data_IF_700630691586
#
_entry.id   IF_700630691586
#
_cell.length_a   1.000
_cell.length_b   1.000
_cell.length_c   1.000
_cell.angle_alpha   90.00
_cell.angle_beta   90.00
_cell.angle_gamma   90.00
#
_symmetry.space_group_name_H-M   'P 1'
#
loop_
_entity.id
_entity.type
_entity.pdbx_description
1 polymer ?
#
# COMPACT_ATOMS: atom_id res chain seq x y z
N UNK A 1 18.67 -9.84 34.04
CA UNK A 1 18.99 -8.86 32.71
C UNK A 1 20.32 -9.38 31.94
N UNK A 2 20.14 -8.76 30.28
CA UNK A 2 20.56 -8.85 29.40
C UNK A 2 21.98 -8.59 29.59
N UNK A 3 22.96 -9.55 29.23
CA UNK A 3 24.39 -8.67 28.83
C UNK A 3 24.77 -8.06 27.84
N UNK A 4 23.86 -7.50 26.92
CA UNK A 4 23.65 -7.34 25.77
C UNK A 4 23.30 -5.85 26.75
N UNK A 5 23.87 -4.38 25.42
CA UNK A 5 23.26 -3.32 25.82
C UNK A 5 21.98 -3.35 24.89
N UNK A 6 21.31 -2.01 25.44
CA UNK A 6 19.68 -1.59 24.71
C UNK A 6 20.08 -1.39 23.42
N UNK A 7 21.09 -1.28 22.96
CA UNK A 7 21.20 -0.78 21.33
C UNK A 7 21.87 -1.82 20.77
N UNK A 8 22.13 -3.69 21.29
CA UNK A 8 21.96 -4.23 20.49
C UNK A 8 20.95 -5.01 20.11
N UNK A 9 20.07 -4.53 19.95
CA UNK A 9 19.06 -4.62 18.95
C UNK A 9 19.18 -4.72 17.83
N UNK A 10 18.64 -5.70 17.08
CA UNK A 10 18.92 -5.71 15.75
C UNK A 10 18.09 -4.70 14.76
N UNK A 11 18.85 -4.44 13.74
CA UNK A 11 18.74 -3.49 12.65
C UNK A 11 17.86 -3.77 11.27
N UNK A 12 16.48 -3.43 11.91
CA UNK A 12 16.15 -4.33 10.39
C UNK A 12 15.84 -3.24 9.02
N UNK A 13 16.63 -3.18 7.80
CA UNK A 13 16.00 -1.94 6.56
C UNK A 13 14.92 -2.83 5.92
N UNK A 14 13.88 -1.90 6.14
CA UNK A 14 13.16 -1.86 4.58
C UNK A 14 13.00 -1.47 3.38
N UNK A 15 13.22 -1.68 2.00
CA UNK A 15 12.60 -0.80 1.38
C UNK A 15 10.77 -1.02 0.53
N UNK A 16 10.49 0.44 0.76
CA UNK A 16 8.89 -0.02 0.55
C UNK A 16 8.97 0.63 -0.39
N UNK A 17 9.06 -0.22 -1.65
CA UNK A 17 8.90 -0.16 -3.24
C UNK A 17 7.11 0.43 -3.54
N UNK A 18 6.73 1.84 -3.65
CA UNK A 18 5.45 1.57 -4.07
C UNK A 18 5.32 3.58 -4.89
N UNK A 19 3.75 2.64 -5.39
CA UNK A 19 3.17 3.96 -6.21
C UNK A 19 2.28 4.75 -5.56
N UNK A 20 2.74 6.47 -5.67
CA UNK A 20 1.85 6.97 -4.79
C UNK A 20 0.05 7.22 -5.33
N UNK A 21 -0.06 6.59 -6.65
CA UNK A 21 -1.40 6.51 -6.77
C UNK A 21 -2.52 5.13 -6.66
N UNK A 22 -1.27 3.98 -6.16
CA UNK A 22 -1.80 2.81 -6.15
C UNK A 22 -2.19 2.86 -4.05
N UNK A 23 -3.67 2.70 -4.40
CA UNK A 23 -4.45 2.97 -3.07
C UNK A 23 -3.96 1.55 -2.46
N UNK A 24 -3.83 0.44 -2.82
CA UNK A 24 -3.50 -0.76 -2.12
C UNK A 24 -1.93 -0.60 -1.49
N UNK A 25 -0.74 0.35 -2.08
CA UNK A 25 0.39 0.79 -1.59
C UNK A 25 -0.11 1.25 -0.26
N UNK A 26 -0.98 2.38 -0.39
CA UNK A 26 -1.17 3.09 0.92
C UNK A 26 -1.59 2.42 2.40
N UNK A 27 -2.69 1.47 1.93
CA UNK A 27 -2.98 0.03 2.51
C UNK A 27 -2.08 -0.59 3.41
N UNK A 28 -0.46 -0.88 2.44
CA UNK A 28 0.32 -1.56 2.57
C UNK A 28 1.04 -1.08 3.86
N UNK A 29 0.99 0.61 3.15
CA UNK A 29 2.29 1.58 4.43
C UNK A 29 1.61 1.02 5.49
N UNK A 30 0.02 1.64 6.05
CA UNK A 30 -0.44 1.82 6.88
C UNK A 30 -0.29 0.25 8.09
N UNK A 31 -0.69 -0.65 7.04
CA UNK A 31 -0.43 -2.41 7.94
C UNK A 31 1.05 -2.33 8.08
N UNK A 32 2.20 -1.61 7.56
CA UNK A 32 3.42 -2.06 7.97
C UNK A 32 3.31 -1.00 8.80
N UNK A 33 3.36 0.04 9.19
CA UNK A 33 3.36 1.54 10.13
C UNK A 33 3.25 0.30 11.54
N UNK A 34 1.78 -0.01 11.20
CA UNK A 34 1.22 -0.90 12.44
C UNK A 34 1.92 -1.67 12.81
N UNK A 35 2.48 -3.09 12.46
CA UNK A 35 3.31 -3.96 12.68
C UNK A 35 4.55 -3.46 13.36
N UNK A 36 5.25 -2.20 12.92
CA UNK A 36 6.68 -1.84 13.62
C UNK A 36 6.65 -1.03 15.03
N UNK A 37 5.31 -0.33 15.32
CA UNK A 37 4.84 -0.12 16.45
C UNK A 37 4.99 -1.23 17.28
N UNK A 38 4.41 -2.65 16.89
CA UNK A 38 4.25 -3.90 17.98
C UNK A 38 5.92 -4.02 18.08
N UNK A 39 6.70 -4.40 16.71
CA UNK A 39 7.90 -4.87 17.12
C UNK A 39 9.38 -3.61 17.72
N UNK A 40 9.07 -2.57 17.87
CA UNK A 40 9.65 -1.77 17.89
C UNK A 40 10.28 -1.42 19.44
N UNK A 41 10.34 -2.21 20.45
CA UNK A 41 10.91 -2.93 21.27
C UNK A 41 12.04 -4.21 21.11
N UNK A 42 11.73 -4.56 20.12
CA UNK A 42 12.74 -5.97 19.81
C UNK A 42 13.58 -5.47 18.76
N UNK A 43 13.38 -4.51 17.77
CA UNK A 43 14.35 -4.57 16.62
C UNK A 43 13.87 -2.89 16.52
N UNK A 44 15.00 -2.39 15.37
CA UNK A 44 15.13 -0.86 15.23
C UNK A 44 14.99 -1.25 13.72
N UNK A 45 14.16 -0.40 12.94
CA UNK A 45 14.07 -0.41 12.11
C UNK A 45 14.23 0.59 11.03
N UNK A 46 14.90 0.89 9.97
CA UNK A 46 14.88 1.46 9.09
C UNK A 46 14.69 1.54 7.44
N UNK A 47 13.04 2.52 7.71
CA UNK A 47 11.96 2.48 6.24
C UNK A 47 12.43 3.58 5.23
N UNK A 48 12.80 2.84 4.04
CA UNK A 48 13.56 3.80 3.13
C UNK A 48 11.91 3.28 1.68
N UNK A 49 11.97 4.66 1.45
CA UNK A 49 10.91 4.50 0.78
C UNK A 49 11.42 4.76 -0.87
N UNK A 50 11.01 3.76 -1.98
CA UNK A 50 11.73 3.63 -3.15
C UNK A 50 10.49 4.27 -3.97
N UNK A 51 10.35 5.27 -4.67
CA UNK A 51 9.30 5.65 -5.93
C UNK A 51 9.27 4.43 -6.86
N UNK A 52 8.35 4.13 -7.73
CA UNK A 52 8.08 3.36 -8.31
C UNK A 52 6.56 3.59 -9.44
N UNK A 53 7.08 3.35 -9.88
CA UNK A 53 5.78 3.64 -11.33
C UNK A 53 4.68 2.56 -12.11
N UNK A 54 3.74 2.28 -11.33
CA UNK A 54 2.88 1.21 -11.84
C UNK A 54 2.47 1.07 -13.71
N UNK A 55 1.90 2.77 -13.81
CA UNK A 55 2.13 2.26 -15.08
C UNK A 55 2.61 3.50 -16.06
N UNK A 56 4.05 3.20 -16.13
CA UNK A 56 5.21 4.52 -16.83
C UNK A 56 4.39 4.92 -18.03
N UNK A 57 3.75 4.41 -18.87
CA UNK A 57 3.49 4.83 -19.67
C UNK A 57 1.66 5.42 -20.31
N UNK A 58 1.60 5.96 -19.00
CA UNK A 58 0.07 6.30 -19.09
C UNK A 58 0.07 7.52 -19.12
N UNK A 59 -0.62 8.21 -20.08
CA UNK A 59 -1.17 9.65 -19.75
C UNK A 59 -1.14 10.49 -18.71
N UNK A 60 -0.85 11.58 -18.27
CA UNK A 60 -0.44 12.35 -17.62
C UNK A 60 -2.09 12.96 -16.96
N UNK A 61 -3.02 12.67 -17.73
CA UNK A 61 -4.22 12.98 -17.06
C UNK A 61 -5.31 11.36 -16.50
N UNK A 62 -4.40 10.43 -16.98
CA UNK A 62 -4.78 9.05 -16.82
C UNK A 62 -6.03 8.65 -17.36
N UNK A 63 -7.05 7.71 -17.31
CA UNK A 63 -7.72 7.17 -17.35
C UNK A 63 -8.97 6.16 -16.85
N UNK A 64 -9.83 6.28 -17.36
CA UNK A 64 -11.25 5.90 -16.55
C UNK A 64 -10.70 4.49 -16.14
N UNK A 65 -11.25 4.14 -14.72
CA UNK A 65 -10.79 3.17 -13.75
C UNK A 65 -11.20 1.79 -14.60
N UNK A 66 -12.84 2.03 -14.42
CA UNK A 66 -13.98 1.04 -14.68
C UNK A 66 -13.23 0.12 -15.62
N UNK A 67 -13.65 0.97 -17.20
CA UNK A 67 -13.00 0.02 -18.15
C UNK A 67 -11.70 -0.37 -18.49
N UNK A 68 -10.45 0.30 -17.64
CA UNK A 68 -9.04 0.01 -18.04
C UNK A 68 -9.04 -1.69 -17.42
N UNK A 69 -9.57 -1.42 -15.97
CA UNK A 69 -9.13 -2.74 -14.88
C UNK A 69 -9.90 -3.77 -15.66
N UNK A 70 -11.41 -3.92 -16.12
CA UNK A 70 -11.87 -4.62 -16.74
C UNK A 70 -11.00 -5.33 -18.10
N UNK A 71 -10.92 -4.61 -18.71
CA UNK A 71 -9.86 -4.59 -20.44
C UNK A 71 -8.47 -5.55 -19.66
N UNK A 72 -7.92 -5.01 -18.86
CA UNK A 72 -6.46 -5.32 -17.60
C UNK A 72 -6.82 -7.05 -17.28
N UNK A 73 -7.82 -6.96 -16.66
CA UNK A 73 -7.89 -7.92 -15.47
C UNK A 73 -9.12 -9.12 -16.40
N UNK A 74 -9.40 -9.08 -17.10
CA UNK A 74 -10.88 -9.31 -17.48
C UNK A 74 -12.04 -9.99 -16.58
N UNK A 75 -12.26 -8.70 -15.87
CA UNK A 75 -13.16 -8.14 -14.78
C UNK A 75 -14.60 -8.59 -15.18
N UNK A 76 -15.34 -9.01 -14.53
CA UNK A 76 -16.87 -8.33 -15.11
C UNK A 76 -17.41 -7.17 -14.10
N UNK A 77 -18.80 -6.57 -14.73
CA UNK A 77 -19.22 -5.58 -13.21
C UNK A 77 -19.45 -5.82 -12.13
N UNK A 78 -19.20 -7.08 -11.45
CA UNK A 78 -19.82 -7.41 -10.40
C UNK A 78 -18.43 -7.50 -9.49
N UNK A 79 -17.45 -8.12 -10.31
CA UNK A 79 -16.09 -8.15 -9.99
C UNK A 79 -15.48 -7.20 -9.80
N UNK A 80 -15.49 -6.32 -10.12
CA UNK A 80 -14.68 -5.21 -10.00
C UNK A 80 -15.56 -4.06 -8.85
N UNK A 81 -17.12 -4.24 -8.78
CA UNK A 81 -17.31 -3.98 -7.58
C UNK A 81 -17.18 -4.41 -6.46
N UNK A 82 -17.39 -5.63 -6.53
CA UNK A 82 -16.56 -6.68 -5.29
C UNK A 82 -14.75 -6.16 -4.85
N UNK A 83 -14.42 -6.28 -5.56
CA UNK A 83 -12.93 -5.31 -5.45
C UNK A 83 -12.99 -3.91 -4.99
N UNK A 84 -13.57 -3.17 -5.68
CA UNK A 84 -13.86 -1.34 -5.11
C UNK A 84 -14.15 -1.79 -3.58
N UNK A 85 -15.02 -2.70 -3.53
CA UNK A 85 -15.84 -2.85 -1.64
C UNK A 85 -14.81 -3.05 -0.72
N UNK A 86 -14.11 -3.87 -1.08
CA UNK A 86 -13.01 -5.05 -0.74
C UNK A 86 -11.58 -3.82 -0.23
N UNK A 87 -11.59 -3.17 -1.01
CA UNK A 87 -10.15 -1.90 -0.98
C UNK A 87 -11.27 -0.98 0.54
N UNK A 88 -11.87 -0.59 0.06
CA UNK A 88 -12.68 0.46 0.84
C UNK A 88 -13.13 -0.02 2.38
N UNK A 89 -13.30 -1.30 2.43
CA UNK A 89 -13.29 -2.31 3.68
C UNK A 89 -11.78 -2.16 4.13
N UNK A 90 -10.91 -2.84 3.47
CA UNK A 90 -9.39 -2.70 3.85
C UNK A 90 -8.69 -1.30 4.26
N UNK A 91 -9.42 -0.56 2.98
CA UNK A 91 -8.89 0.79 3.85
C UNK A 91 -9.54 1.27 5.45
N UNK A 92 -10.63 1.08 5.36
CA UNK A 92 -11.09 1.67 6.79
C UNK A 92 -10.87 0.86 7.57
N UNK A 93 -10.07 -0.59 7.34
CA UNK A 93 -9.48 -1.47 8.70
C UNK A 93 -8.44 -0.76 8.99
N UNK A 94 -7.59 0.28 7.93
CA UNK A 94 -6.32 0.80 8.24
C UNK A 94 -6.40 2.48 8.37
N UNK A 95 -7.58 2.84 8.90
CA UNK A 95 -7.58 4.32 9.00
C UNK A 95 -7.81 4.99 7.87
N UNK A 96 -8.12 4.45 6.60
CA UNK A 96 -8.44 5.44 5.64
C UNK A 96 -9.66 5.29 5.26
N UNK A 97 -10.54 6.58 4.85
CA UNK A 97 -12.24 6.74 4.15
C UNK A 97 -11.27 7.26 2.52
N UNK A 98 -11.42 5.76 1.89
CA UNK A 98 -11.32 5.83 0.86
C UNK A 98 -12.57 7.07 0.01
N UNK A 99 -12.47 7.29 -1.19
CA UNK A 99 -13.59 8.25 -2.08
C UNK A 99 -13.72 7.27 -2.90
N UNK A 100 -14.84 7.59 -3.89
CA UNK A 100 -15.08 7.16 -5.07
C UNK A 100 -14.05 7.64 -6.15
N UNK A 101 -13.11 6.34 -6.80
CA UNK A 101 -12.06 6.57 -7.47
C UNK A 101 -12.59 6.34 -9.16
N UNK A 102 -12.25 7.39 -10.13
CA UNK A 102 -12.93 7.19 -11.45
C UNK A 102 -11.55 7.36 -12.33
N UNK A 103 -10.76 7.20 -11.94
CA UNK A 103 -9.52 7.80 -12.45
C UNK A 103 -8.08 6.73 -12.27
N UNK A 104 -7.13 5.83 -13.36
CA UNK A 104 -6.24 5.52 -12.89
C UNK A 104 -5.18 6.40 -13.82
N UNK A 105 -3.75 6.70 -12.90
CA UNK A 105 -2.43 7.59 -13.27
C UNK A 105 -1.52 6.37 -13.40
#
# INVERSE_FOLDING_TARGET
MSAFPQTARPTLRIDFVSDVVCPWCAVGLSALERALVQVRDEMSVELHFQPFELNPDMAPEGVASAPYLKAKYGLSDDQLAANAARLVERGAAEGFAFGKRTHIW
#
